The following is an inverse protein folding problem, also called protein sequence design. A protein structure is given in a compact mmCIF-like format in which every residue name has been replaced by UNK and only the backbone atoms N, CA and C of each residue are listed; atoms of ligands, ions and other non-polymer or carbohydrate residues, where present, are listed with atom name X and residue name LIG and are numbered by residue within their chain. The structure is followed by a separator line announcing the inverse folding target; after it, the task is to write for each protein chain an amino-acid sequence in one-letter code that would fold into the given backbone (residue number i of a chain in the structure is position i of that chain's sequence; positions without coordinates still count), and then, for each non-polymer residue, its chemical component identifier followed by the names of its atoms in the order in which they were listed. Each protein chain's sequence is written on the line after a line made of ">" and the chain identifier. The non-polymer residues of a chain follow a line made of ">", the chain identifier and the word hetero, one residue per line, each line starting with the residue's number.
data_IF_721215634173
#
_entry.id   IF_721215634173
#
_cell.length_a   1.000
_cell.length_b   1.000
_cell.length_c   1.000
_cell.angle_alpha   90.00
_cell.angle_beta   90.00
_cell.angle_gamma   90.00
#
_symmetry.space_group_name_H-M   'P 1'
#
loop_
_entity.id
_entity.type
_entity.pdbx_description
1 polymer ?
#
# COMPACT_ATOMS: atom_id res chain seq x y z
N UNK A 1 9.83 -69.57 -11.61
CA UNK A 1 8.86 -68.09 -10.81
C UNK A 1 9.25 -67.16 -10.11
N UNK A 2 10.73 -67.75 -9.09
CA UNK A 2 11.65 -66.38 -8.43
C UNK A 2 11.73 -64.88 -8.87
N UNK A 3 11.72 -64.99 -10.10
CA UNK A 3 12.35 -63.27 -11.03
C UNK A 3 10.73 -62.45 -10.59
N UNK A 4 9.72 -63.46 -11.21
CA UNK A 4 8.34 -62.42 -11.49
C UNK A 4 8.17 -62.18 -9.86
N UNK A 5 8.34 -62.65 -8.51
CA UNK A 5 7.79 -62.25 -7.70
C UNK A 5 8.72 -61.27 -6.90
N UNK A 6 9.82 -61.02 -7.21
CA UNK A 6 10.60 -59.64 -7.11
C UNK A 6 10.53 -58.17 -7.39
N UNK A 7 9.73 -58.47 -9.01
CA UNK A 7 9.68 -57.40 -9.14
C UNK A 7 7.88 -56.71 -8.77
N UNK A 8 7.05 -57.49 -8.34
CA UNK A 8 5.90 -57.11 -7.61
C UNK A 8 5.67 -56.26 -6.47
N UNK A 9 7.12 -56.58 -5.36
CA UNK A 9 7.20 -56.08 -3.85
C UNK A 9 7.94 -54.90 -4.31
N UNK A 10 8.30 -54.65 -5.32
CA UNK A 10 9.22 -53.38 -5.36
C UNK A 10 8.28 -51.86 -5.83
N UNK A 11 7.47 -52.43 -6.47
CA UNK A 11 6.33 -51.29 -6.77
C UNK A 11 5.58 -50.34 -5.93
N UNK A 12 5.19 -50.88 -4.95
CA UNK A 12 4.16 -50.38 -3.41
C UNK A 12 5.21 -49.51 -2.64
N UNK A 13 6.49 -49.96 -2.52
CA UNK A 13 7.43 -48.86 -1.86
C UNK A 13 7.97 -48.00 -2.31
N UNK A 14 8.10 -47.67 -3.57
CA UNK A 14 8.18 -46.36 -4.27
C UNK A 14 7.37 -45.36 -3.88
N UNK A 15 5.88 -45.52 -3.89
CA UNK A 15 4.63 -44.90 -3.84
C UNK A 15 4.46 -44.77 -2.33
N UNK A 16 5.03 -45.21 -1.54
CA UNK A 16 4.96 -44.89 0.39
C UNK A 16 6.56 -43.76 0.62
N UNK A 17 7.35 -43.21 -0.37
CA UNK A 17 8.17 -42.09 -0.03
C UNK A 17 8.07 -40.60 -0.18
N UNK A 18 6.80 -40.81 -1.09
CA UNK A 18 6.49 -39.34 -1.94
C UNK A 18 5.75 -38.44 -1.28
N UNK A 19 6.42 -38.27 0.50
CA UNK A 19 5.66 -37.15 0.87
C UNK A 19 6.00 -36.25 0.23
N UNK A 20 4.92 -34.96 0.61
CA UNK A 20 4.89 -33.99 -0.21
C UNK A 20 6.04 -32.98 0.43
N UNK A 21 6.79 -32.79 -0.50
CA UNK A 21 8.20 -31.94 0.46
C UNK A 21 7.34 -30.84 0.68
N UNK A 22 6.95 -30.65 2.15
CA UNK A 22 6.45 -29.28 3.00
C UNK A 22 7.85 -28.51 2.87
N UNK A 23 8.12 -27.60 1.79
CA UNK A 23 8.62 -26.45 1.51
C UNK A 23 7.87 -25.48 2.38
N UNK A 24 8.52 -25.34 3.93
CA UNK A 24 7.88 -24.68 4.87
C UNK A 24 8.60 -23.60 4.66
N UNK A 25 7.61 -21.85 4.09
CA UNK A 25 8.19 -21.10 4.09
C UNK A 25 8.33 -20.26 5.35
N UNK A 26 9.20 -19.83 5.64
CA UNK A 26 9.33 -19.34 7.05
C UNK A 26 8.91 -17.87 6.83
N UNK A 27 8.03 -18.12 8.03
CA UNK A 27 7.15 -16.68 7.92
C UNK A 27 8.08 -15.65 8.04
N UNK A 28 9.37 -15.17 8.76
CA UNK A 28 10.13 -14.34 8.47
C UNK A 28 9.80 -14.17 6.84
N UNK A 29 10.30 -14.53 5.95
CA UNK A 29 10.89 -14.36 4.83
C UNK A 29 9.84 -13.74 3.93
N UNK A 30 8.38 -14.27 4.02
CA UNK A 30 7.09 -13.82 3.78
C UNK A 30 6.99 -12.12 4.54
N UNK A 31 7.37 -12.13 5.12
CA UNK A 31 7.11 -10.98 6.57
C UNK A 31 8.28 -10.00 5.97
N UNK A 32 9.71 -9.84 5.16
CA UNK A 32 10.43 -9.30 5.06
C UNK A 32 10.58 -8.91 3.86
N UNK A 33 10.09 -9.69 2.77
CA UNK A 33 9.43 -9.57 1.45
C UNK A 33 8.37 -8.82 1.32
N UNK A 34 7.60 -8.85 2.19
CA UNK A 34 6.66 -7.16 2.11
C UNK A 34 6.87 -6.30 2.50
N UNK A 35 7.39 -6.12 3.34
CA UNK A 35 8.34 -4.96 4.32
C UNK A 35 9.39 -4.23 3.03
N UNK A 36 10.34 -4.87 2.41
CA UNK A 36 11.42 -4.32 1.47
C UNK A 36 10.75 -4.14 0.16
N UNK A 37 9.80 -5.20 -0.15
CA UNK A 37 8.91 -5.26 -1.66
C UNK A 37 7.60 -4.42 -1.66
N UNK A 38 6.96 -4.02 -0.74
CA UNK A 38 5.90 -3.10 -0.64
C UNK A 38 5.44 -2.22 0.48
N UNK A 39 5.49 -2.44 1.75
CA UNK A 39 5.32 -1.43 2.57
C UNK A 39 6.26 -0.01 2.36
N UNK A 40 7.25 -0.22 2.70
CA UNK A 40 8.37 0.77 2.70
C UNK A 40 8.58 1.39 1.04
N UNK A 41 8.43 1.00 -0.58
CA UNK A 41 8.43 1.48 -1.24
C UNK A 41 6.93 2.22 -1.88
N UNK A 42 6.09 1.89 -1.33
CA UNK A 42 4.96 2.28 -1.12
C UNK A 42 4.47 3.75 -0.53
N UNK A 43 4.98 3.60 1.00
CA UNK A 43 5.24 4.84 1.34
C UNK A 43 6.14 5.87 1.47
N UNK A 44 7.37 5.01 0.30
CA UNK A 44 8.37 6.50 -0.26
C UNK A 44 8.17 6.86 -1.01
N UNK A 45 6.81 6.30 -2.42
CA UNK A 45 6.10 6.97 -3.59
C UNK A 45 5.23 7.41 -3.36
N UNK A 46 4.60 7.37 -1.61
CA UNK A 46 3.42 8.81 -1.38
C UNK A 46 4.06 9.87 -0.66
N UNK A 47 5.42 9.58 -0.04
CA UNK A 47 6.31 10.64 0.47
C UNK A 47 6.63 11.53 -0.96
N UNK A 48 6.94 10.94 -2.04
CA UNK A 48 7.82 11.40 -2.98
C UNK A 48 6.49 12.70 -3.89
N UNK A 49 5.13 11.54 -4.17
CA UNK A 49 4.13 12.53 -4.50
C UNK A 49 3.85 13.94 -3.72
N UNK A 50 3.67 13.38 -2.03
CA UNK A 50 3.22 14.51 -1.40
C UNK A 50 3.93 15.76 -1.40
N UNK A 51 5.41 15.52 -1.72
CA UNK A 51 6.49 16.54 -1.72
C UNK A 51 6.46 17.44 -3.22
N UNK A 52 6.33 16.55 -4.49
CA UNK A 52 5.75 17.05 -5.25
C UNK A 52 4.19 18.07 -5.11
N UNK A 53 3.22 17.54 -4.76
CA UNK A 53 2.13 18.17 -4.56
C UNK A 53 2.26 19.85 -3.75
N UNK A 54 2.98 19.47 -2.59
CA UNK A 54 3.28 21.04 -2.03
C UNK A 54 3.96 21.45 -2.52
N UNK A 55 5.33 21.51 -3.36
CA UNK A 55 5.82 22.01 -4.28
C UNK A 55 4.57 23.05 -5.67
N UNK A 56 4.07 22.04 -5.98
CA UNK A 56 2.82 22.17 -7.19
C UNK A 56 1.77 23.46 -6.39
N UNK A 57 1.49 23.12 -5.48
CA UNK A 57 0.35 23.98 -4.49
C UNK A 57 1.30 25.44 -4.19
N UNK A 58 2.49 25.09 -4.04
CA UNK A 58 3.45 26.84 -3.40
C UNK A 58 3.66 27.48 -4.91
N UNK A 59 4.08 26.88 -5.73
CA UNK A 59 3.94 27.46 -7.00
C UNK A 59 2.48 28.12 -7.70
N UNK A 60 1.08 27.52 -7.50
CA UNK A 60 0.40 27.92 -7.35
C UNK A 60 -0.38 29.24 -6.62
N UNK A 61 0.01 29.31 -5.16
CA UNK A 61 -0.07 30.28 -4.68
C UNK A 61 0.63 31.43 -5.17
N UNK A 62 2.24 31.24 -5.74
CA UNK A 62 2.87 32.30 -5.70
C UNK A 62 2.61 32.75 -7.12
N UNK A 63 1.97 32.38 -8.29
CA UNK A 63 1.74 32.59 -9.45
C UNK A 63 0.64 32.46 -9.74
N UNK A 64 -0.80 32.83 -9.51
CA UNK A 64 -1.86 32.31 -9.99
C UNK A 64 -1.95 32.06 -11.73
N UNK A 65 -2.27 30.60 -12.18
CA UNK A 65 -2.43 30.66 -13.64
C UNK A 65 -3.16 29.14 -13.93
N UNK A 66 -3.99 29.00 -14.94
CA UNK A 66 -4.22 27.78 -15.54
C UNK A 66 -3.42 26.95 -15.78
N UNK A 67 -2.05 26.87 -16.12
CA UNK A 67 -1.61 26.14 -16.07
C UNK A 67 -0.67 25.78 -14.22
N UNK A 68 -0.57 26.19 -13.84
CA UNK A 68 -0.48 25.82 -12.27
C UNK A 68 -0.98 25.26 -11.50
N UNK A 69 -2.73 25.53 -11.60
CA UNK A 69 -4.11 24.80 -11.34
C UNK A 69 -3.57 23.63 -11.75
N UNK A 70 -3.63 23.17 -13.00
CA UNK A 70 -3.57 21.67 -13.98
C UNK A 70 -2.20 21.37 -13.14
N UNK A 71 -1.08 21.57 -13.02
CA UNK A 71 -0.10 21.26 -12.72
C UNK A 71 -0.08 20.63 -11.36
N UNK A 72 -0.75 21.55 -10.33
CA UNK A 72 -1.32 20.88 -9.25
C UNK A 72 -2.29 19.90 -8.78
N UNK A 73 -3.73 20.01 -9.79
CA UNK A 73 -4.03 18.95 -9.92
C UNK A 73 -3.88 17.84 -10.24
N UNK A 74 -2.57 17.67 -11.16
CA UNK A 74 -2.08 16.21 -11.61
C UNK A 74 -1.29 15.59 -10.26
N UNK A 75 -0.66 16.77 -9.21
CA UNK A 75 -0.02 16.00 -8.39
C UNK A 75 -0.54 15.77 -7.46
N UNK A 76 -1.48 16.29 -7.21
CA UNK A 76 -2.97 15.96 -6.25
C UNK A 76 -3.29 14.49 -6.46
N UNK A 77 -3.63 14.46 -7.82
CA UNK A 77 -4.34 12.95 -8.04
C UNK A 77 -3.16 12.14 -7.97
N UNK A 78 -1.90 11.89 -8.48
CA UNK A 78 -0.88 11.02 -8.25
C UNK A 78 -0.31 11.30 -6.04
N UNK A 79 -0.70 12.09 -5.58
CA UNK A 79 -0.78 11.73 -4.32
C UNK A 79 -2.10 11.06 -3.74
N UNK A 80 -3.13 11.01 -4.33
CA UNK A 80 -4.53 10.01 -4.36
C UNK A 80 -3.95 8.42 -4.57
N UNK A 81 -3.83 8.69 -5.68
CA UNK A 81 -3.35 7.24 -5.96
C UNK A 81 -2.30 6.58 -5.58
N UNK A 82 -1.15 7.06 -4.82
CA UNK A 82 -0.09 6.83 -3.74
C UNK A 82 -0.49 6.13 -2.72
N UNK A 83 -1.92 7.48 -1.81
CA UNK A 83 -2.00 6.76 -1.25
C UNK A 83 -3.19 5.68 -1.00
N UNK A 84 -3.86 5.09 -2.08
CA UNK A 84 -4.67 4.21 -2.42
C UNK A 84 -4.07 3.06 -2.51
N UNK A 85 -2.45 2.92 -2.69
CA UNK A 85 -1.98 1.67 -2.51
C UNK A 85 -1.23 2.00 -0.95
N UNK A 86 -1.70 2.74 0.00
CA UNK A 86 -1.24 2.26 1.16
C UNK A 86 -2.23 2.19 2.21
N UNK A 87 -2.97 2.85 1.16
CA UNK A 87 -4.73 2.71 2.59
C UNK A 87 -4.76 1.12 2.93
N UNK A 88 -4.24 0.07 2.14
CA UNK A 88 -4.26 -1.35 3.08
C UNK A 88 -3.93 -1.39 4.30
N UNK A 89 -2.87 -0.72 4.85
CA UNK A 89 -1.94 -0.99 5.41
C UNK A 89 -2.56 -0.19 6.63
N UNK A 90 -3.51 -0.84 7.45
CA UNK A 90 -4.02 -0.71 8.64
C UNK A 90 -3.34 -1.20 10.46
N UNK A 91 -1.87 -0.70 10.24
CA UNK A 91 -1.36 -1.62 11.41
C UNK A 91 0.21 -1.09 11.49
N UNK A 92 0.51 -0.45 12.49
CA UNK A 92 1.84 0.04 12.92
C UNK A 92 1.98 1.66 12.87
N UNK A 93 2.82 2.28 12.44
CA UNK A 93 2.95 4.04 12.65
C UNK A 93 2.01 4.49 12.30
N UNK A 94 1.14 4.08 11.25
CA UNK A 94 0.04 4.69 10.37
C UNK A 94 -1.24 4.93 11.18
N UNK A 95 -1.62 3.89 12.34
CA UNK A 95 -2.71 3.84 13.07
C UNK A 95 -2.10 4.84 14.59
N UNK A 96 -0.85 5.74 14.66
CA UNK A 96 -0.54 6.03 15.63
C UNK A 96 -1.24 7.70 15.68
N UNK A 97 -1.94 8.41 16.13
CA UNK A 97 -2.32 9.80 16.46
C UNK A 97 -3.06 10.17 15.23
N UNK A 98 -3.61 9.43 15.41
CA UNK A 98 -5.27 9.34 14.01
C UNK A 98 -4.65 9.60 12.56
N UNK A 99 -3.32 9.11 12.55
CA UNK A 99 -2.82 9.52 11.14
C UNK A 99 -3.32 8.71 9.81
N UNK A 100 -3.89 7.85 9.66
CA UNK A 100 -5.06 6.94 8.40
C UNK A 100 -6.10 8.32 9.00
N UNK A 101 -6.53 8.62 9.76
CA UNK A 101 -8.06 9.84 9.47
C UNK A 101 -7.45 10.57 8.96
N UNK A 102 -6.42 11.70 9.49
CA UNK A 102 -5.64 12.86 9.02
C UNK A 102 -4.70 12.67 7.30
N UNK A 103 -4.95 11.54 6.88
CA UNK A 103 -4.30 11.17 5.54
C UNK A 103 -5.71 11.42 4.91
N UNK A 104 -6.90 10.39 5.34
CA UNK A 104 -8.20 10.13 4.25
C UNK A 104 -9.06 10.27 5.46
N UNK A 105 -10.02 11.09 5.87
CA UNK A 105 -11.20 11.03 6.77
C UNK A 105 -12.33 10.37 6.17
N UNK A 106 -12.17 9.06 6.20
CA UNK A 106 -13.74 8.18 5.02
C UNK A 106 -14.09 7.25 6.02
N UNK A 107 -15.62 6.99 5.73
CA UNK A 107 -16.41 7.55 4.97
C UNK A 107 -17.00 8.95 5.82
N UNK A 108 -16.71 10.34 5.55
CA UNK A 108 -17.34 11.41 5.66
C UNK A 108 -18.92 11.48 5.89
N UNK A 109 -19.83 10.82 6.41
CA UNK A 109 -21.48 10.79 5.56
C UNK A 109 -21.96 11.85 6.47
N UNK A 110 -21.23 12.44 7.36
CA UNK A 110 -21.97 14.44 8.07
C UNK A 110 -21.32 15.13 7.22
N UNK A 111 -20.32 15.08 6.22
CA UNK A 111 -19.34 16.37 5.68
C UNK A 111 -18.87 16.75 6.66
N UNK A 112 -18.31 16.29 7.50
CA UNK A 112 -17.95 16.82 8.96
C UNK A 112 -16.81 17.59 8.01
N UNK A 113 -15.32 17.07 7.57
CA UNK A 113 -14.31 17.43 6.69
C UNK A 113 -14.61 18.77 6.25
N UNK A 114 -15.60 18.38 4.84
CA UNK A 114 -15.76 19.47 4.03
C UNK A 114 -16.63 20.87 4.44
N UNK A 115 -17.13 20.90 5.41
CA UNK A 115 -17.51 22.08 6.06
C UNK A 115 -16.42 22.73 7.58
N UNK A 116 -15.62 21.83 7.62
CA UNK A 116 -14.36 22.51 8.41
C UNK A 116 -13.03 23.19 7.32
N UNK A 117 -12.89 22.62 6.19
CA UNK A 117 -12.25 23.47 5.35
C UNK A 117 -12.99 24.33 4.58
N UNK A 118 -14.13 24.54 4.81
CA UNK A 118 -15.24 25.95 4.33
C UNK A 118 -15.45 26.82 5.36
N UNK A 119 -15.37 26.30 6.11
CA UNK A 119 -14.97 26.90 7.86
C UNK A 119 -13.53 28.37 7.48
N UNK A 120 -12.92 27.44 7.67
CA UNK A 120 -11.01 28.04 7.80
C UNK A 120 -11.19 28.49 6.60
N UNK A 121 -11.33 28.63 4.85
CA UNK A 121 -11.66 29.27 4.33
C UNK A 121 -12.11 30.60 4.04
N UNK A 122 -13.22 30.51 5.22
CA UNK A 122 -14.37 31.93 5.15
C UNK A 122 -14.07 32.87 6.45
N UNK A 123 -13.21 31.90 7.32
CA UNK A 123 -12.95 32.58 8.17
C UNK A 123 -11.55 33.81 7.77
N UNK A 124 -11.02 33.84 6.52
CA UNK A 124 -9.81 34.80 5.92
C UNK A 124 -8.82 34.64 7.13
N UNK A 125 -7.57 34.67 6.69
CA UNK A 125 -6.37 34.90 7.48
C UNK A 125 -6.47 36.61 8.00
#
# INVERSE_FOLDING_TARGET
>A
MAKRLAFVLVLPLVLAGALPASAAVKASDVIQRAIDGFVRPAYARLHDHADSLSKAVRTLCDAPSQDHLDAARAEFSGTVDAWSVVEIIRIGPITQNNRLERMLFWPDRKSIGLRQVQAALASKD
#
